data_IF_362659617291
#
_entry.id   IF_362659617291
#
_cell.length_a   1.000
_cell.length_b   1.000
_cell.length_c   1.000
_cell.angle_alpha   90.00
_cell.angle_beta   90.00
_cell.angle_gamma   90.00
#
_symmetry.space_group_name_H-M   'P 1'
#
loop_
_entity.id
_entity.type
_entity.pdbx_description
1 polymer ?
#
# COMPACT_ATOMS: atom_id res chain seq x y z
N UNK A 1 24.42 33.78 -5.29
CA UNK A 1 25.14 32.43 -5.06
C UNK A 1 24.15 31.36 -4.19
N UNK A 2 23.05 31.37 -4.13
CA UNK A 2 22.40 30.65 -3.28
C UNK A 2 21.24 29.78 -4.50
N UNK A 3 21.30 29.57 -5.23
CA UNK A 3 20.61 28.33 -6.65
C UNK A 3 21.36 27.29 -6.97
N UNK A 4 23.01 26.89 -6.24
CA UNK A 4 23.20 25.83 -6.67
C UNK A 4 23.35 24.78 -5.96
N UNK A 5 23.32 25.17 -4.45
CA UNK A 5 23.11 24.03 -3.35
C UNK A 5 21.85 22.53 -3.54
N UNK A 6 20.41 23.60 -3.78
CA UNK A 6 19.20 22.92 -3.99
C UNK A 6 19.34 21.51 -4.79
N UNK A 7 19.42 21.83 -6.35
CA UNK A 7 19.98 20.34 -7.00
C UNK A 7 21.09 19.87 -6.72
N UNK A 8 22.25 20.56 -6.24
CA UNK A 8 23.09 19.05 -5.72
C UNK A 8 22.58 18.23 -4.48
N UNK A 9 22.07 18.97 -3.70
CA UNK A 9 20.96 18.34 -2.70
C UNK A 9 20.42 16.99 -3.05
N UNK A 10 19.87 17.82 -3.75
CA UNK A 10 18.43 16.75 -4.73
C UNK A 10 19.08 15.47 -5.84
N UNK A 11 20.05 15.98 -6.36
CA UNK A 11 21.10 14.86 -7.28
C UNK A 11 21.76 14.01 -6.27
N UNK A 12 22.16 13.94 -5.08
CA UNK A 12 22.26 12.92 -3.53
C UNK A 12 21.54 12.31 -3.20
N UNK A 13 20.48 13.48 -2.94
CA UNK A 13 19.17 12.52 -2.33
C UNK A 13 18.32 11.66 -3.16
N UNK A 14 18.36 12.12 -4.36
CA UNK A 14 17.38 11.04 -5.42
C UNK A 14 18.35 9.87 -5.54
N UNK A 15 19.99 9.51 -5.51
CA UNK A 15 20.66 8.42 -5.86
C UNK A 15 20.15 7.54 -4.27
N UNK A 16 19.77 7.90 -3.25
CA UNK A 16 19.09 7.40 -2.36
C UNK A 16 18.03 6.61 -2.12
N UNK A 17 17.32 7.10 -3.34
CA UNK A 17 15.64 6.96 -3.44
C UNK A 17 15.35 5.86 -4.41
N UNK A 18 14.30 4.87 -3.82
CA UNK A 18 14.43 3.88 -5.10
C UNK A 18 14.18 4.45 -6.22
N UNK A 19 14.22 3.72 -7.46
CA UNK A 19 13.71 3.99 -8.51
C UNK A 19 12.40 3.84 -8.90
N UNK A 20 11.59 4.05 -10.30
CA UNK A 20 10.18 3.31 -10.07
C UNK A 20 10.00 1.73 -10.54
N UNK A 21 11.26 1.62 -11.13
CA UNK A 21 11.28 0.35 -11.34
C UNK A 21 11.83 -0.68 -10.04
N UNK A 22 12.53 -0.43 -9.15
CA UNK A 22 12.54 -0.78 -7.80
C UNK A 22 11.67 -0.61 -6.97
N UNK A 23 10.74 -0.09 -6.86
CA UNK A 23 9.47 0.35 -6.50
C UNK A 23 8.31 -0.95 -7.09
N UNK A 24 7.89 -0.75 -8.07
CA UNK A 24 7.38 -1.53 -8.72
C UNK A 24 7.69 -3.14 -8.45
N UNK A 25 9.09 -3.50 -8.36
CA UNK A 25 9.42 -4.79 -8.65
C UNK A 25 8.68 -6.14 -7.56
N UNK A 26 8.78 -6.19 -6.20
CA UNK A 26 7.95 -6.90 -5.47
C UNK A 26 6.53 -6.78 -6.00
N UNK A 27 5.61 -6.19 -6.56
CA UNK A 27 4.42 -6.12 -7.26
C UNK A 27 4.06 -6.97 -8.40
N UNK A 28 4.91 -6.34 -9.19
CA UNK A 28 4.95 -7.66 -10.45
C UNK A 28 5.61 -8.88 -10.57
N UNK A 29 6.49 -9.07 -8.83
CA UNK A 29 7.10 -10.37 -8.62
C UNK A 29 6.04 -11.42 -8.56
N UNK A 30 4.74 -10.67 -7.50
CA UNK A 30 4.09 -11.64 -6.07
C UNK A 30 2.52 -11.74 -7.73
N UNK A 31 2.62 -10.67 -8.61
CA UNK A 31 1.51 -10.91 -9.79
C UNK A 31 2.13 -11.75 -10.53
N UNK A 32 3.42 -12.03 -11.20
CA UNK A 32 3.86 -12.46 -12.77
C UNK A 32 4.32 -14.19 -12.00
N UNK A 33 4.49 -14.19 -10.82
CA UNK A 33 5.90 -15.00 -10.78
C UNK A 33 4.86 -16.46 -10.59
N UNK A 34 5.80 -17.92 -11.44
CA UNK A 34 4.92 -18.84 -10.80
C UNK A 34 5.52 -19.91 -9.78
N UNK A 35 6.08 -19.41 -8.94
CA UNK A 35 6.75 -19.18 -7.41
C UNK A 35 5.46 -18.55 -6.56
N UNK A 36 4.87 -17.24 -7.50
CA UNK A 36 4.18 -17.36 -5.94
C UNK A 36 2.18 -17.26 -6.22
N UNK A 37 2.24 -18.29 -7.68
CA UNK A 37 0.93 -18.43 -7.88
C UNK A 37 -0.45 -18.86 -6.99
N UNK A 38 0.31 -19.51 -6.32
CA UNK A 38 -0.26 -20.51 -5.06
C UNK A 38 -0.17 -20.18 -3.88
N UNK A 39 0.46 -18.93 -3.50
CA UNK A 39 0.28 -18.55 -2.59
C UNK A 39 0.11 -17.46 -1.82
N UNK A 40 -1.30 -17.55 -1.27
CA UNK A 40 -1.92 -16.71 -0.44
C UNK A 40 -1.39 -16.07 1.43
N UNK A 41 -1.72 -15.12 1.43
CA UNK A 41 -1.69 -14.52 2.94
C UNK A 41 -0.50 -14.79 3.19
N UNK A 42 0.65 -14.44 2.43
CA UNK A 42 1.98 -13.87 2.46
C UNK A 42 2.48 -12.54 2.47
N UNK A 43 2.85 -11.76 2.79
CA UNK A 43 3.51 -10.41 2.95
C UNK A 43 5.05 -10.47 2.23
N UNK A 44 5.27 -9.90 1.19
CA UNK A 44 6.65 -9.94 0.33
C UNK A 44 6.99 -8.44 0.52
N UNK A 45 8.12 -8.08 0.93
CA UNK A 45 9.16 -7.10 0.63
C UNK A 45 10.45 -7.69 0.04
N UNK A 46 10.80 -6.39 -1.02
CA UNK A 46 12.25 -7.18 -1.77
C UNK A 46 11.99 -8.09 -2.38
N UNK A 47 10.64 -8.24 -3.04
CA UNK A 47 10.47 -9.99 -3.42
C UNK A 47 11.15 -11.26 -2.97
N UNK A 48 10.73 -10.91 -1.43
CA UNK A 48 11.17 -12.27 -0.53
C UNK A 48 9.73 -12.35 0.11
N UNK A 49 9.29 -13.45 1.13
CA UNK A 49 8.31 -13.40 2.12
C UNK A 49 9.08 -13.14 3.43
N UNK A 50 7.74 -12.24 3.81
CA UNK A 50 8.97 -11.22 5.41
C UNK A 50 7.57 -11.58 6.01
N UNK A 51 7.86 -11.05 7.73
CA UNK A 51 6.87 -11.18 8.56
C UNK A 51 6.43 -10.28 8.34
N UNK A 52 4.88 -9.40 8.45
CA UNK A 52 4.52 -8.42 9.58
C UNK A 52 4.50 -7.82 10.49
N UNK A 53 4.45 -6.45 11.11
CA UNK A 53 4.30 -6.66 12.04
C UNK A 53 3.06 -7.01 13.15
N UNK A 54 3.10 -6.95 14.46
CA UNK A 54 2.46 -7.86 15.33
C UNK A 54 0.94 -7.09 14.89
N UNK A 55 0.84 -5.48 14.96
CA UNK A 55 -0.39 -5.16 14.82
C UNK A 55 -0.80 -5.59 13.82
N UNK A 56 -0.02 -5.97 12.20
CA UNK A 56 -0.42 -6.39 10.78
C UNK A 56 -1.42 -7.46 11.11
N UNK A 57 -0.48 -8.32 11.95
CA UNK A 57 -1.16 -9.55 12.22
C UNK A 57 -2.32 -10.10 12.99
N UNK A 58 -2.76 -8.87 13.22
CA UNK A 58 -4.01 -8.53 14.67
C UNK A 58 -5.45 -8.68 13.92
N UNK A 59 -5.91 -9.83 13.67
CA UNK A 59 -6.86 -10.32 13.19
C UNK A 59 -8.30 -9.46 13.72
N UNK A 60 -8.46 -8.77 15.15
CA UNK A 60 -9.42 -8.61 15.62
C UNK A 60 -9.33 -6.88 15.17
N UNK A 61 -7.79 -6.19 15.44
CA UNK A 61 -7.72 -5.07 14.71
C UNK A 61 -7.91 -4.91 13.19
N UNK A 62 -7.71 -5.64 12.24
CA UNK A 62 -8.46 -6.07 11.13
C UNK A 62 -9.74 -5.88 10.75
N UNK A 63 -10.48 -6.93 11.43
CA UNK A 63 -12.01 -6.52 11.39
C UNK A 63 -12.67 -5.62 12.31
N UNK A 64 -12.08 -4.93 13.28
CA UNK A 64 -12.75 -3.43 14.00
C UNK A 64 -12.16 -2.16 12.39
N UNK A 65 -11.06 -2.61 12.18
CA UNK A 65 -10.53 -1.40 10.43
C UNK A 65 -11.57 -1.75 9.71
N UNK A 66 -11.77 -2.79 9.22
CA UNK A 66 -13.05 -3.09 8.08
C UNK A 66 -14.16 -2.20 8.50
N UNK A 67 -14.70 -2.55 10.03
CA UNK A 67 -15.91 -2.21 9.71
C UNK A 67 -16.30 -1.04 9.83
N UNK A 68 -15.11 -0.04 10.64
CA UNK A 68 -15.12 1.38 10.44
C UNK A 68 -15.20 2.06 9.13
N UNK A 69 -14.29 1.36 8.20
CA UNK A 69 -14.41 2.25 6.98
C UNK A 69 -15.37 1.81 6.00
N UNK A 70 -16.06 0.43 6.43
CA UNK A 70 -17.24 0.51 5.60
C UNK A 70 -18.54 1.45 6.61
N UNK A 71 -18.57 1.35 7.71
CA UNK A 71 -19.34 2.29 7.96
C UNK A 71 -19.20 4.14 7.78
N UNK A 72 -17.65 4.38 7.51
CA UNK A 72 -17.29 5.27 7.09
C UNK A 72 -17.94 5.59 5.34
N UNK A 73 -17.89 4.87 4.56
CA UNK A 73 -18.27 4.91 3.17
C UNK A 73 -19.52 4.41 3.04
N UNK A 74 -20.34 3.89 4.14
CA UNK A 74 -21.57 3.85 3.94
C UNK A 74 -22.37 5.35 4.00
N UNK A 75 -22.22 5.71 5.56
CA UNK A 75 -22.29 6.99 5.56
C UNK A 75 -21.91 8.41 4.70
N UNK A 76 -20.59 8.28 3.64
CA UNK A 76 -20.39 9.18 2.79
C UNK A 76 -21.59 8.90 1.81
N UNK A 77 -21.95 7.56 1.47
CA UNK A 77 -22.51 7.55 0.39
C UNK A 77 -23.97 7.87 0.82
N UNK A 78 -24.56 7.68 1.78
CA UNK A 78 -26.20 8.22 1.82
C UNK A 78 -25.75 9.27 2.22
N UNK A 79 -25.15 10.49 2.70
CA UNK A 79 -24.59 11.81 2.59
C UNK A 79 -24.80 12.34 1.16
N UNK A 80 -24.10 11.66 0.46
CA UNK A 80 -23.88 12.29 -0.89
C UNK A 80 -25.19 11.87 -1.90
N UNK A 81 -25.67 10.63 -1.75
CA UNK A 81 -27.03 9.85 -2.63
C UNK A 81 -27.98 10.03 -1.70
N UNK A 82 -28.64 10.58 -1.27
CA UNK A 82 -29.89 9.91 0.08
C UNK A 82 -31.19 9.14 -1.23
N UNK A 83 -30.95 9.22 -1.70
CA UNK A 83 -31.55 7.80 -2.36
C UNK A 83 -31.15 6.08 -3.11
N UNK A 84 -30.10 6.60 -2.71
CA UNK A 84 -29.94 4.73 -3.38
C UNK A 84 -29.30 4.00 -1.96
N UNK A 85 -31.10 4.14 -1.64
CA UNK A 85 -31.50 2.55 -0.64
C UNK A 85 -33.05 1.98 -1.54
N UNK A 86 -33.30 2.20 -2.48
CA UNK A 86 -34.64 1.88 -3.42
C UNK A 86 -33.88 0.77 -4.88
N UNK A 87 -32.49 0.58 -4.63
CA UNK A 87 -32.37 -0.07 -5.60
C UNK A 87 -31.32 -1.41 -4.90
#
# INVERSE_FOLDING_TARGET
MMFFDADSLFLIASKLLKSVSQGAATTCYVALSNETKRISGKYFADSNETNCSDLANDVSLALKLCTNSHTLIHDYLHLSLPNLSLL
#
